data_IF_655695165881
#
_entry.id   IF_655695165881
#
_cell.length_a   1.000
_cell.length_b   1.000
_cell.length_c   1.000
_cell.angle_alpha   90.00
_cell.angle_beta   90.00
_cell.angle_gamma   90.00
#
_symmetry.space_group_name_H-M   'P 1'
#
loop_
_entity.id
_entity.type
_entity.pdbx_description
1 polymer ?
#
# COMPACT_ATOMS: atom_id res chain seq x y z
N UNK A 1 -38.47 -28.67 2.07
CA UNK A 1 -38.35 -28.75 0.70
C UNK A 1 -37.60 -27.67 0.17
N UNK A 2 -36.41 -28.12 -0.72
CA UNK A 2 -35.55 -29.06 -0.88
C UNK A 2 -34.08 -27.99 -0.40
N UNK A 3 -33.46 -29.08 0.25
CA UNK A 3 -31.93 -29.08 0.62
C UNK A 3 -31.06 -29.43 -0.68
N UNK A 4 -30.62 -28.93 -1.29
CA UNK A 4 -29.52 -29.70 -2.62
C UNK A 4 -28.38 -29.89 -1.68
N UNK A 5 -28.10 -31.19 -2.08
CA UNK A 5 -27.06 -32.16 -1.14
C UNK A 5 -26.45 -32.38 -2.53
N UNK A 6 -25.05 -32.32 -3.09
CA UNK A 6 -23.79 -32.83 -3.67
C UNK A 6 -22.23 -32.51 -3.50
N UNK A 7 -21.90 -32.63 -2.36
CA UNK A 7 -21.18 -34.11 -1.84
C UNK A 7 -20.10 -34.53 -3.00
N UNK A 8 -18.85 -34.49 -2.68
CA UNK A 8 -17.91 -35.56 -2.91
C UNK A 8 -16.69 -35.43 -4.19
N UNK A 9 -15.85 -35.33 -3.13
CA UNK A 9 -14.66 -35.43 -3.76
C UNK A 9 -13.12 -35.12 -4.29
N UNK A 10 -12.11 -35.15 -4.18
CA UNK A 10 -11.39 -36.42 -3.69
C UNK A 10 -9.59 -35.84 -2.91
N UNK A 11 -9.26 -36.47 -2.72
CA UNK A 11 -7.65 -36.41 -1.80
C UNK A 11 -6.59 -36.47 -2.74
N UNK A 12 -5.36 -35.30 -2.73
CA UNK A 12 -4.42 -35.56 -3.21
C UNK A 12 -2.80 -35.15 -1.94
N UNK A 13 -2.80 -36.00 -1.50
CA UNK A 13 -1.10 -35.82 -0.79
C UNK A 13 -0.63 -35.99 -1.69
N UNK A 14 0.78 -34.71 -2.07
CA UNK A 14 1.79 -34.84 -2.64
C UNK A 14 2.68 -35.21 -1.58
N UNK A 15 3.42 -36.39 -1.36
CA UNK A 15 4.69 -36.27 -0.71
C UNK A 15 5.40 -36.04 -1.69
N UNK A 16 6.17 -34.95 -1.26
CA UNK A 16 7.51 -34.70 -2.28
C UNK A 16 9.00 -35.29 -1.11
N UNK A 17 9.62 -36.37 -1.62
CA UNK A 17 10.48 -37.18 -0.96
C UNK A 17 11.83 -35.90 -0.80
N UNK A 18 12.28 -36.31 0.14
CA UNK A 18 13.48 -35.51 0.26
C UNK A 18 14.61 -36.02 -0.72
N UNK A 19 15.81 -35.66 -1.10
CA UNK A 19 16.74 -35.57 -1.55
C UNK A 19 17.91 -34.78 -0.48
N UNK A 20 18.81 -35.98 0.48
CA UNK A 20 19.90 -35.55 1.18
C UNK A 20 21.02 -36.37 0.27
N UNK A 21 22.12 -35.49 0.15
CA UNK A 21 23.36 -36.32 -0.58
C UNK A 21 23.83 -35.32 -1.80
N UNK A 22 25.05 -34.36 -1.08
CA UNK A 22 26.35 -34.24 -0.67
C UNK A 22 27.51 -35.26 -1.51
N UNK A 23 28.17 -34.79 -1.92
CA UNK A 23 29.71 -35.39 -2.16
C UNK A 23 29.63 -36.01 -3.54
N UNK A 24 30.56 -35.30 -4.00
CA UNK A 24 31.89 -35.65 -5.23
C UNK A 24 32.11 -35.22 -6.15
N UNK A 25 33.18 -33.80 -6.65
CA UNK A 25 34.09 -33.96 -7.53
C UNK A 25 34.07 -34.51 -9.15
N UNK A 26 34.70 -33.86 -9.81
CA UNK A 26 35.24 -34.28 -10.78
C UNK A 26 35.25 -32.71 -12.02
N UNK A 27 36.67 -32.55 -11.98
CA UNK A 27 37.53 -31.37 -12.70
C UNK A 27 37.08 -30.76 -14.32
N UNK A 28 37.65 -30.02 -14.21
CA UNK A 28 38.48 -29.18 -15.38
C UNK A 28 37.79 -29.56 -16.98
N UNK A 29 36.54 -28.25 -17.53
CA UNK A 29 37.14 -28.24 -18.91
C UNK A 29 37.24 -26.64 -19.25
N UNK A 30 37.88 -26.08 -19.52
CA UNK A 30 37.77 -24.65 -20.15
C UNK A 30 37.29 -24.48 -21.46
N UNK A 31 36.48 -24.06 -21.98
CA UNK A 31 35.82 -23.38 -22.95
C UNK A 31 34.83 -22.27 -22.74
N UNK A 32 35.31 -21.33 -23.32
CA UNK A 32 34.59 -20.15 -23.09
C UNK A 32 32.92 -20.18 -23.43
N UNK A 33 31.95 -19.46 -22.58
CA UNK A 33 31.13 -18.79 -23.25
C UNK A 33 30.71 -17.44 -22.32
N UNK A 34 31.03 -16.26 -22.49
CA UNK A 34 30.03 -15.03 -21.88
C UNK A 34 28.96 -14.95 -21.71
N UNK A 35 28.00 -15.20 -20.38
CA UNK A 35 26.81 -14.80 -20.66
C UNK A 35 26.34 -14.59 -18.82
N UNK A 36 27.56 -15.20 -18.03
CA UNK A 36 26.74 -14.66 -16.49
C UNK A 36 26.93 -13.42 -16.01
N UNK A 37 28.00 -12.18 -16.53
CA UNK A 37 28.14 -10.62 -16.18
C UNK A 37 26.35 -9.79 -16.27
N UNK A 38 25.58 -10.31 -16.91
CA UNK A 38 24.72 -9.55 -17.47
C UNK A 38 23.18 -10.23 -16.82
N UNK A 39 23.15 -10.66 -15.85
CA UNK A 39 22.41 -11.24 -14.93
C UNK A 39 22.40 -10.73 -13.57
N UNK A 40 23.60 -11.36 -13.10
CA UNK A 40 23.95 -10.54 -11.64
C UNK A 40 23.93 -8.98 -11.47
N UNK A 41 24.28 -8.20 -12.97
CA UNK A 41 23.80 -7.12 -12.76
C UNK A 41 23.03 -6.27 -12.71
N UNK A 42 21.91 -7.23 -13.50
CA UNK A 42 20.43 -6.63 -13.80
C UNK A 42 19.45 -7.27 -12.12
N UNK A 43 19.85 -8.43 -11.95
CA UNK A 43 19.64 -9.04 -10.80
C UNK A 43 19.29 -8.27 -9.47
N UNK A 44 20.44 -7.31 -9.39
CA UNK A 44 21.39 -6.85 -8.09
C UNK A 44 20.47 -5.17 -8.25
N UNK A 45 20.25 -4.06 -9.34
CA UNK A 45 19.24 -3.44 -10.08
C UNK A 45 18.10 -3.06 -9.67
N UNK A 46 17.32 -4.76 -10.05
CA UNK A 46 15.86 -4.89 -9.31
C UNK A 46 15.76 -5.26 -7.90
N UNK A 47 16.37 -5.94 -7.60
CA UNK A 47 16.41 -5.65 -6.08
C UNK A 47 16.75 -4.12 -5.16
N UNK A 48 17.89 -3.50 -6.05
CA UNK A 48 17.63 -1.92 -5.77
C UNK A 48 16.26 -1.50 -5.84
N UNK A 49 15.93 -0.98 -6.29
CA UNK A 49 14.63 -0.63 -6.97
C UNK A 49 13.32 -1.13 -5.92
N UNK A 50 13.04 -2.34 -5.88
CA UNK A 50 12.20 -2.50 -4.86
C UNK A 50 12.65 -2.31 -3.38
N UNK A 51 13.83 -2.41 -3.14
CA UNK A 51 14.28 -1.47 -1.75
C UNK A 51 13.60 -0.13 -1.82
N UNK A 52 14.00 0.11 -2.64
CA UNK A 52 14.14 1.99 -2.79
C UNK A 52 12.03 2.28 -2.99
N UNK A 53 11.32 1.10 -3.21
CA UNK A 53 10.14 1.68 -3.66
C UNK A 53 9.78 0.84 -1.83
N UNK A 54 9.93 0.19 -1.03
CA UNK A 54 9.73 -0.18 0.17
C UNK A 54 9.97 1.13 1.21
N UNK A 55 11.06 1.73 1.14
CA UNK A 55 11.69 2.81 1.82
C UNK A 55 11.04 4.39 1.62
N UNK A 56 10.46 4.13 0.45
CA UNK A 56 9.64 5.41 -0.22
C UNK A 56 8.03 4.96 0.35
N UNK A 57 7.25 3.61 0.17
CA UNK A 57 6.29 3.35 0.58
C UNK A 57 6.13 3.89 2.47
N UNK A 58 7.49 3.44 3.33
CA UNK A 58 7.46 3.61 4.74
C UNK A 58 7.46 4.77 4.95
N UNK A 59 8.07 5.74 4.16
CA UNK A 59 8.34 7.49 4.29
C UNK A 59 7.04 7.43 3.78
N UNK A 60 6.44 7.58 2.83
CA UNK A 60 5.35 7.91 2.83
C UNK A 60 4.07 7.91 3.70
N UNK A 61 3.75 6.18 4.34
CA UNK A 61 3.09 5.97 5.72
C UNK A 61 3.14 6.61 6.32
N UNK A 62 4.84 6.88 6.88
CA UNK A 62 5.50 7.50 7.83
C UNK A 62 4.80 9.26 8.73
N UNK A 63 4.71 9.60 7.34
CA UNK A 63 4.36 10.93 7.04
C UNK A 63 2.90 11.34 7.29
N UNK A 64 2.03 10.37 6.90
CA UNK A 64 0.84 10.64 6.37
C UNK A 64 -0.23 10.25 7.90
N UNK A 65 0.59 9.01 8.18
CA UNK A 65 -0.13 8.46 9.08
C UNK A 65 -0.44 9.04 10.56
N UNK A 66 -0.22 9.93 10.91
CA UNK A 66 -0.46 11.14 12.25
C UNK A 66 -1.70 11.47 11.68
N UNK A 67 -2.13 12.40 10.32
CA UNK A 67 -3.44 12.51 10.15
C UNK A 67 -4.33 11.63 10.03
N UNK A 68 -3.99 10.50 9.09
CA UNK A 68 -5.15 9.46 9.21
C UNK A 68 -5.65 9.41 10.72
N UNK A 69 -4.82 8.75 11.18
CA UNK A 69 -5.12 8.41 12.38
C UNK A 69 -5.97 9.46 13.13
N UNK A 70 -6.20 11.06 12.58
CA UNK A 70 -7.35 11.61 13.61
C UNK A 70 -8.35 11.32 12.98
N UNK A 71 -8.62 11.14 11.52
CA UNK A 71 -9.68 10.98 9.99
C UNK A 71 -10.18 9.38 10.93
N UNK A 72 -9.71 8.30 11.13
CA UNK A 72 -9.75 7.06 11.65
C UNK A 72 -10.76 7.50 13.23
N UNK A 73 -9.88 7.53 14.13
CA UNK A 73 -10.70 8.61 15.46
C UNK A 73 -11.95 8.89 14.97
N UNK A 74 -12.22 9.96 13.87
CA UNK A 74 -13.46 10.32 13.86
C UNK A 74 -14.38 9.58 13.34
N UNK A 75 -14.05 8.74 12.63
CA UNK A 75 -15.16 7.24 12.11
C UNK A 75 -15.42 6.27 13.07
N UNK A 76 -14.31 6.34 14.18
CA UNK A 76 -14.62 5.75 15.12
C UNK A 76 -15.65 5.96 16.42
N UNK A 77 -15.60 7.27 16.74
CA UNK A 77 -16.36 8.14 17.30
C UNK A 77 -17.79 7.98 17.01
N UNK A 78 -17.70 8.29 15.35
CA UNK A 78 -19.41 8.41 14.53
C UNK A 78 -19.95 6.62 14.82
N UNK A 79 -19.04 5.51 14.61
CA UNK A 79 -19.74 4.47 14.85
C UNK A 79 -19.52 3.44 16.09
N UNK A 80 -19.26 4.34 17.36
CA UNK A 80 -19.46 3.83 18.33
C UNK A 80 -20.43 3.91 18.75
N UNK A 81 -21.03 1.92 19.59
CA UNK A 81 -22.22 1.50 20.25
C UNK A 81 -23.50 2.60 20.93
N UNK A 82 -22.58 3.60 21.59
CA UNK A 82 -23.57 4.82 22.24
C UNK A 82 -22.54 5.83 21.59
N UNK A 83 -22.77 6.80 20.60
CA UNK A 83 -22.39 7.74 20.05
C UNK A 83 -22.72 9.06 21.08
N UNK A 84 -21.32 9.49 21.67
CA UNK A 84 -21.20 10.54 21.96
C UNK A 84 -20.88 11.52 20.87
N UNK A 85 -22.21 13.21 20.96
CA UNK A 85 -21.56 14.26 20.30
C UNK A 85 -21.07 15.15 20.64
N UNK A 86 -20.34 15.17 21.71
CA UNK A 86 -19.36 16.01 22.06
C UNK A 86 -18.06 15.46 21.79
N UNK A 87 -17.54 14.11 21.94
CA UNK A 87 -16.46 13.51 21.62
C UNK A 87 -16.45 13.57 20.03
N UNK A 88 -17.52 13.25 19.05
CA UNK A 88 -17.88 13.28 17.92
C UNK A 88 -17.32 14.67 17.40
N UNK A 89 -17.99 15.56 17.88
CA UNK A 89 -17.90 16.85 17.58
C UNK A 89 -16.08 17.53 17.47
N UNK A 90 -15.44 17.11 18.85
CA UNK A 90 -14.11 17.10 19.44
C UNK A 90 -13.07 16.62 17.94
N UNK A 91 -13.77 14.98 17.66
CA UNK A 91 -13.30 14.15 17.07
C UNK A 91 -13.07 14.82 15.28
N UNK A 92 -14.27 15.35 14.92
CA UNK A 92 -14.65 16.09 13.68
C UNK A 92 -13.96 17.30 13.57
N UNK A 93 -13.44 18.30 14.28
CA UNK A 93 -12.68 19.06 14.35
C UNK A 93 -10.51 18.97 14.29
N UNK A 94 -10.94 17.62 15.05
CA UNK A 94 -8.80 17.34 14.90
C UNK A 94 -8.92 16.64 13.60
N UNK A 95 -10.35 15.82 13.20
CA UNK A 95 -9.89 15.48 11.93
C UNK A 95 -9.64 16.05 10.62
N UNK A 96 -11.10 17.11 10.65
CA UNK A 96 -10.34 18.33 9.32
C UNK A 96 -9.34 19.30 9.24
N UNK A 97 -8.58 19.46 10.80
CA UNK A 97 -7.89 20.12 10.65
C UNK A 97 -6.45 19.04 9.89
N UNK A 98 -6.37 18.05 10.50
CA UNK A 98 -5.31 17.29 10.25
C UNK A 98 -5.93 16.82 8.58
N UNK A 99 -6.66 17.13 7.87
CA UNK A 99 -6.81 16.63 6.45
C UNK A 99 -6.81 17.79 5.77
N UNK A 100 -7.05 19.18 6.39
CA UNK A 100 -6.37 20.66 5.76
C UNK A 100 -4.92 20.76 5.74
N UNK A 101 -4.62 20.10 6.86
CA UNK A 101 -2.84 19.54 6.61
C UNK A 101 -2.15 19.19 5.88
N UNK A 102 -3.03 17.78 6.11
CA UNK A 102 -2.58 16.60 4.82
C UNK A 102 -2.53 17.16 3.67
N UNK A 103 -3.89 17.55 3.10
CA UNK A 103 -3.85 18.17 1.61
C UNK A 103 -2.60 18.82 1.34
N UNK A 104 -2.56 20.16 2.59
CA UNK A 104 -1.51 20.86 1.93
C UNK A 104 0.01 20.10 1.87
N UNK A 105 0.29 19.21 2.98
CA UNK A 105 1.86 18.74 3.00
C UNK A 105 1.84 17.58 1.53
N UNK A 106 0.67 17.51 1.11
CA UNK A 106 0.83 16.73 -0.52
C UNK A 106 1.58 17.41 -1.47
N UNK A 107 0.96 18.48 -1.21
CA UNK A 107 2.16 19.55 -1.99
C UNK A 107 3.76 19.45 -2.42
N UNK A 108 3.77 19.87 -0.82
CA UNK A 108 5.39 19.70 -1.08
C UNK A 108 5.85 18.45 -0.78
N UNK A 109 5.29 17.35 -0.82
CA UNK A 109 6.06 16.13 -0.48
C UNK A 109 6.65 15.21 -1.65
N UNK A 110 8.25 15.15 -1.19
CA UNK A 110 8.43 15.29 -1.87
C UNK A 110 9.33 13.61 -1.62
N UNK A 111 9.60 12.67 -2.67
CA UNK A 111 9.87 11.41 -2.25
C UNK A 111 11.67 11.10 -2.48
N UNK A 112 11.87 10.86 -1.47
CA UNK A 112 13.08 10.44 -1.04
C UNK A 112 13.85 9.41 -1.01
N UNK A 113 13.62 9.23 -2.49
CA UNK A 113 14.15 7.36 -3.06
C UNK A 113 15.28 7.69 -4.59
N UNK A 114 16.17 6.96 -4.46
CA UNK A 114 16.75 6.19 -5.32
C UNK A 114 16.20 5.49 -6.41
N UNK A 115 15.03 6.07 -7.37
CA UNK A 115 14.29 5.61 -8.01
C UNK A 115 14.93 5.21 -9.33
N UNK A 116 14.02 4.60 -10.50
CA UNK A 116 14.42 4.95 -11.81
C UNK A 116 13.79 6.45 -11.99
N UNK A 117 13.60 7.05 -13.22
CA UNK A 117 12.83 8.30 -13.37
C UNK A 117 11.64 7.79 -13.81
N UNK A 118 11.31 6.90 -14.85
CA UNK A 118 9.83 6.51 -15.21
C UNK A 118 9.12 5.70 -13.88
N UNK A 119 9.84 5.24 -12.43
CA UNK A 119 9.45 4.51 -11.36
C UNK A 119 8.91 6.24 -10.46
N UNK A 120 9.86 7.21 -10.81
CA UNK A 120 9.96 8.09 -9.92
C UNK A 120 8.40 8.81 -9.77
N UNK A 121 8.25 9.17 -11.47
CA UNK A 121 7.29 9.86 -12.17
C UNK A 121 5.58 9.06 -12.06
N UNK A 122 5.82 7.61 -12.23
CA UNK A 122 4.47 7.22 -11.73
C UNK A 122 4.35 7.13 -10.61
N UNK A 123 5.27 7.26 -9.48
CA UNK A 123 4.62 7.75 -8.29
C UNK A 123 4.01 8.83 -7.67
N UNK A 124 5.18 10.12 -8.63
CA UNK A 124 4.87 10.97 -8.27
C UNK A 124 3.38 11.43 -8.80
N UNK A 125 2.67 10.83 -10.28
CA UNK A 125 1.33 10.66 -10.57
C UNK A 125 0.20 10.57 -9.73
N UNK A 126 0.68 9.30 -8.24
CA UNK A 126 -0.73 9.02 -7.20
C UNK A 126 -0.45 9.65 -6.50
N UNK A 127 0.14 11.33 -6.36
CA UNK A 127 -0.01 11.77 -5.14
C UNK A 127 -1.36 13.38 -5.38
N UNK A 128 -2.06 13.12 -6.47
CA UNK A 128 -2.86 13.90 -6.75
C UNK A 128 -4.42 13.07 -5.84
N UNK A 129 -4.44 12.22 -5.93
CA UNK A 129 -5.64 11.11 -5.58
C UNK A 129 -5.64 11.00 -3.99
N UNK A 130 -4.06 11.33 -3.93
CA UNK A 130 -4.20 10.88 -1.93
C UNK A 130 -4.14 12.75 -1.33
N UNK A 131 -3.97 13.98 -2.07
CA UNK A 131 -4.42 14.95 -1.64
C UNK A 131 -6.05 14.72 -1.69
N UNK A 132 -6.62 14.99 -3.23
CA UNK A 132 -7.85 14.74 -3.17
C UNK A 132 -9.00 14.17 -2.36
N UNK A 133 -8.38 12.70 -1.74
CA UNK A 133 -9.11 12.06 -0.84
C UNK A 133 -8.89 13.40 0.85
N UNK A 134 -7.33 13.64 0.79
CA UNK A 134 -7.70 14.73 2.51
C UNK A 134 -8.53 15.89 2.06
N UNK A 135 -8.69 16.32 1.09
CA UNK A 135 -9.47 17.71 1.00
C UNK A 135 -10.81 17.12 0.65
N UNK A 136 -11.43 15.79 -0.01
CA UNK A 136 -12.69 15.14 0.53
C UNK A 136 -12.76 15.27 1.72
N UNK A 137 -11.99 15.04 2.77
CA UNK A 137 -12.51 14.32 3.79
C UNK A 137 -12.54 15.91 4.23
N UNK A 138 -11.83 17.13 4.40
CA UNK A 138 -12.07 18.23 5.02
C UNK A 138 -13.56 18.94 4.47
N UNK A 139 -13.91 18.76 3.21
CA UNK A 139 -15.29 18.78 2.37
C UNK A 139 -16.18 18.79 3.16
N UNK A 140 -16.32 17.16 3.60
CA UNK A 140 -17.29 16.20 4.14
C UNK A 140 -17.37 16.57 5.68
N UNK A 141 -16.11 17.17 6.18
CA UNK A 141 -16.48 17.29 7.23
C UNK A 141 -16.81 18.68 7.49
N UNK A 142 -16.83 19.72 6.29
CA UNK A 142 -17.14 20.76 6.45
C UNK A 142 -19.31 20.70 6.50
N UNK A 143 -19.08 20.13 5.27
CA UNK A 143 -21.03 19.87 5.34
C UNK A 143 -21.50 19.52 6.19
N UNK A 144 -20.98 18.08 6.77
CA UNK A 144 -21.65 17.85 8.40
C UNK A 144 -20.61 17.28 9.35
N UNK A 145 -20.26 17.87 10.59
CA UNK A 145 -19.32 17.48 11.26
C UNK A 145 -19.78 15.89 11.90
N UNK A 146 -21.52 15.98 12.41
CA UNK A 146 -21.79 14.70 12.98
C UNK A 146 -21.92 13.71 12.45
N UNK A 147 -22.15 13.29 11.13
CA UNK A 147 -22.05 12.47 10.39
C UNK A 147 -22.05 13.10 8.74
N UNK A 148 -20.59 12.76 8.56
CA UNK A 148 -19.92 13.28 7.46
C UNK A 148 -19.66 11.82 6.59
N UNK A 149 -20.11 12.03 5.22
CA UNK A 149 -19.78 11.24 4.44
C UNK A 149 -19.03 11.43 3.51
N UNK A 150 -17.71 10.10 3.77
CA UNK A 150 -16.35 10.28 3.24
C UNK A 150 -16.18 9.65 2.23
N UNK A 151 -17.45 8.45 1.31
CA UNK A 151 -17.77 7.84 0.72
C UNK A 151 -16.81 8.09 -0.62
N UNK A 152 -17.24 9.37 -1.23
CA UNK A 152 -16.50 10.31 -2.33
C UNK A 152 -14.52 10.68 -2.32
N UNK A 153 -14.30 10.49 -0.53
CA UNK A 153 -13.06 10.44 -0.89
C UNK A 153 -12.30 9.20 -0.62
N UNK A 154 -13.28 8.64 -0.21
CA UNK A 154 -12.62 6.93 0.10
C UNK A 154 -12.51 6.16 -1.38
N UNK A 155 -12.95 7.05 -2.42
CA UNK A 155 -12.99 6.35 -3.99
C UNK A 155 -11.14 7.17 -4.31
N UNK A 156 -11.32 8.42 -4.04
CA UNK A 156 -9.58 8.97 -4.14
C UNK A 156 -8.28 8.25 -3.78
N UNK A 157 -8.89 7.82 -2.15
CA UNK A 157 -7.74 6.96 -1.84
C UNK A 157 -7.17 5.38 -2.31
N UNK A 158 -8.92 5.08 -2.58
CA UNK A 158 -8.71 3.65 -3.77
C UNK A 158 -8.21 4.05 -4.91
N UNK A 159 -8.40 4.58 -5.33
CA UNK A 159 -7.39 5.29 -6.95
C UNK A 159 -5.64 5.57 -6.61
N UNK A 160 -5.73 6.08 -5.10
CA UNK A 160 -4.27 6.60 -5.30
C UNK A 160 -3.80 5.10 -4.88
N UNK A 161 -4.34 4.37 -3.89
CA UNK A 161 -3.77 2.89 -3.44
C UNK A 161 -4.01 2.04 -4.68
N UNK A 162 -4.78 1.55 -5.53
CA UNK A 162 -4.51 1.69 -6.80
C UNK A 162 -3.52 1.41 -7.68
N UNK A 163 -3.47 3.01 -7.80
CA UNK A 163 -2.00 3.06 -8.81
C UNK A 163 -0.52 2.94 -8.01
N UNK A 164 -0.35 3.30 -6.62
CA UNK A 164 0.86 2.62 -5.98
C UNK A 164 1.21 0.72 -6.56
N UNK A 165 -0.34 0.69 -6.01
CA UNK A 165 -0.17 -1.16 -5.97
C UNK A 165 0.40 -1.46 -7.30
N UNK A 166 -0.26 -0.81 -8.72
CA UNK A 166 0.56 -0.99 -9.57
C UNK A 166 1.77 -1.01 -9.79
N UNK A 167 2.39 0.44 -9.66
CA UNK A 167 3.92 0.54 -9.81
C UNK A 167 4.88 -0.58 -8.84
N UNK A 168 4.03 -1.12 -7.24
CA UNK A 168 4.52 -2.04 -6.95
C UNK A 168 4.92 -3.98 -7.69
N UNK A 169 3.54 -3.70 -8.38
CA UNK A 169 2.80 -4.94 -9.62
C UNK A 169 4.29 -5.10 -10.41
N UNK A 170 4.56 -3.94 -11.17
CA UNK A 170 5.64 -3.86 -12.21
C UNK A 170 6.83 -3.87 -11.70
N UNK A 171 7.08 -3.02 -10.87
CA UNK A 171 8.30 -3.65 -9.92
C UNK A 171 8.74 -5.15 -9.39
N UNK A 172 7.36 -6.22 -9.56
CA UNK A 172 7.98 -7.76 -9.50
C UNK A 172 7.38 -8.18 -7.80
N UNK A 173 6.29 -7.02 -6.93
CA UNK A 173 6.01 -7.20 -5.95
C UNK A 173 5.13 -8.80 -5.79
N UNK A 174 5.21 -9.72 -4.45
CA UNK A 174 4.30 -10.47 -4.89
C UNK A 174 3.02 -10.85 -4.20
N UNK A 175 3.11 -9.37 -3.16
CA UNK A 175 1.69 -8.93 -2.83
C UNK A 175 1.92 -7.37 -2.65
N UNK A 176 0.86 -6.67 -2.53
CA UNK A 176 0.21 -5.28 -2.49
C UNK A 176 -0.45 -5.02 -0.99
N UNK A 177 -0.06 -3.78 -0.67
CA UNK A 177 -0.64 -3.51 0.30
C UNK A 177 -2.06 -2.81 0.49
N UNK A 178 -2.03 -2.64 1.66
CA UNK A 178 -3.63 -1.36 1.96
C UNK A 178 -3.49 -0.57 2.78
N UNK A 179 -2.88 0.68 1.70
CA UNK A 179 -2.20 1.74 2.20
C UNK A 179 -2.83 2.74 3.26
N UNK A 180 -4.48 2.64 3.23
CA UNK A 180 -5.49 2.96 4.39
C UNK A 180 -5.03 2.56 5.81
N UNK A 181 -5.19 0.91 5.36
CA UNK A 181 -4.94 0.02 6.70
C UNK A 181 -3.59 0.44 7.13
N UNK A 182 -2.51 0.61 6.56
CA UNK A 182 -1.35 1.06 7.15
C UNK A 182 -1.14 2.26 7.71
N UNK A 183 -1.87 3.05 7.52
CA UNK A 183 -2.10 4.75 8.10
C UNK A 183 -2.66 4.93 8.77
N UNK A 184 -3.93 4.12 9.22
CA UNK A 184 -4.88 4.16 10.27
C UNK A 184 -4.48 4.06 12.06
#
# INVERSE_FOLDING_TARGET
MKKWLLALGLSGALVLAGCNGDTEEGTDADTENQTEDTTENQENDEQKVKKELLSAQMALTNTFKPYQQKISAYQSAVSAEEPDAEAIQTAAEEAKTAANEASSMVDDYTIEADLPEDVMTKFEETLPSLQAYYEGVEKALNENMENADFTAAEEKFTEFNDQFNEILKEAGFPATPNLMEEMS
#
